data_IF_984495641582
#
_entry.id   IF_984495641582
#
_cell.length_a   1.000
_cell.length_b   1.000
_cell.length_c   1.000
_cell.angle_alpha   90.00
_cell.angle_beta   90.00
_cell.angle_gamma   90.00
#
_symmetry.space_group_name_H-M   'P 1'
#
loop_
_entity.id
_entity.type
_entity.pdbx_description
1 polymer ?
#
# COMPACT_ATOMS: atom_id res chain seq x y z
N UNK A 1 0.29 7.28 13.64
CA UNK A 1 1.88 6.69 13.79
C UNK A 1 2.13 7.04 15.00
N UNK A 2 1.91 8.47 15.50
CA UNK A 2 2.06 8.53 17.36
C UNK A 2 2.12 7.62 18.01
N UNK A 3 0.90 6.88 18.37
CA UNK A 3 0.90 5.75 19.27
C UNK A 3 2.22 3.94 18.49
N UNK A 4 2.58 4.01 17.66
CA UNK A 4 3.64 2.95 17.36
C UNK A 4 4.59 3.25 17.48
N UNK A 5 5.29 4.98 17.49
CA UNK A 5 6.45 5.63 17.94
C UNK A 5 6.52 5.47 19.45
N UNK A 6 5.41 5.88 20.19
CA UNK A 6 5.46 5.10 21.83
C UNK A 6 5.77 4.21 22.27
N UNK A 7 5.34 3.08 21.39
CA UNK A 7 5.42 1.94 21.80
C UNK A 7 6.56 1.39 21.32
N UNK A 8 7.34 2.25 20.39
CA UNK A 8 8.71 1.57 20.11
C UNK A 8 9.69 2.32 20.36
N UNK A 9 9.55 3.35 21.50
CA UNK A 9 10.51 4.30 22.85
C UNK A 9 10.16 3.28 23.98
N UNK A 10 8.80 2.75 24.17
CA UNK A 10 8.93 1.88 25.65
C UNK A 10 9.52 1.04 25.54
N UNK A 11 10.14 0.49 24.42
CA UNK A 11 11.36 -0.77 24.65
C UNK A 11 12.76 -0.21 24.39
N UNK A 12 13.12 1.27 23.96
CA UNK A 12 14.36 1.89 23.71
C UNK A 12 14.73 2.24 22.66
N UNK A 13 13.19 2.00 21.69
CA UNK A 13 13.87 3.04 20.55
C UNK A 13 14.04 4.61 20.80
N UNK A 14 15.07 5.56 19.98
CA UNK A 14 14.80 7.32 20.24
C UNK A 14 14.71 7.72 19.04
N UNK A 15 13.69 8.36 19.39
CA UNK A 15 13.56 9.47 17.98
C UNK A 15 14.86 10.26 17.81
N UNK A 16 15.70 10.27 16.08
CA UNK A 16 16.36 11.25 16.04
C UNK A 16 17.56 10.13 15.75
N UNK A 17 17.65 9.10 17.14
CA UNK A 17 19.26 8.14 17.27
C UNK A 17 18.79 7.01 16.15
N UNK A 18 17.48 5.94 16.99
CA UNK A 18 17.59 4.85 16.62
C UNK A 18 16.36 4.80 15.20
N UNK A 19 15.30 5.77 15.74
CA UNK A 19 13.83 5.57 15.57
C UNK A 19 13.72 7.26 14.20
N UNK A 20 13.88 7.18 13.28
CA UNK A 20 13.61 7.90 11.98
C UNK A 20 12.20 7.68 11.19
N UNK A 21 11.78 9.04 10.96
CA UNK A 21 10.26 9.38 10.03
C UNK A 21 11.06 9.43 8.86
N UNK A 22 10.45 9.01 7.85
CA UNK A 22 10.61 9.30 6.54
C UNK A 22 9.36 9.51 5.41
N UNK A 23 8.83 10.94 5.77
CA UNK A 23 7.55 11.38 5.11
C UNK A 23 8.00 11.84 3.51
N UNK A 24 6.23 11.84 2.97
CA UNK A 24 6.05 12.31 1.83
C UNK A 24 4.88 12.66 1.42
N UNK A 25 4.69 13.37 -0.26
CA UNK A 25 3.74 13.55 -0.63
C UNK A 25 2.76 12.64 -0.97
N UNK A 26 2.23 12.01 -0.44
CA UNK A 26 1.17 10.85 -0.90
C UNK A 26 0.30 11.39 -1.82
N UNK A 27 0.25 12.44 -2.35
CA UNK A 27 -0.54 12.94 -3.66
C UNK A 27 -0.15 12.35 -4.90
N UNK A 28 1.04 12.11 -5.04
CA UNK A 28 2.44 11.87 -5.74
C UNK A 28 2.42 10.41 -5.98
N UNK A 29 2.98 9.34 -6.82
CA UNK A 29 3.63 8.13 -6.74
C UNK A 29 4.76 8.18 -7.22
N UNK A 30 5.67 6.74 -7.62
CA UNK A 30 5.80 6.25 -8.16
C UNK A 30 5.83 5.91 -9.69
N UNK A 31 6.01 6.36 -10.38
CA UNK A 31 5.94 6.47 -12.01
C UNK A 31 6.81 4.79 -13.08
N UNK A 32 6.74 4.93 -14.17
CA UNK A 32 7.10 3.24 -14.95
C UNK A 32 8.71 3.86 -15.02
N UNK A 33 9.65 3.18 -15.19
CA UNK A 33 10.69 3.65 -15.58
C UNK A 33 10.63 4.73 -16.91
N UNK A 34 11.37 5.57 -17.27
CA UNK A 34 11.21 6.28 -18.00
C UNK A 34 10.56 7.45 -17.94
N UNK A 35 9.47 7.48 -17.09
CA UNK A 35 8.88 8.38 -16.78
C UNK A 35 9.16 9.20 -15.86
N UNK A 36 9.16 10.58 -15.70
CA UNK A 36 9.50 11.57 -14.86
C UNK A 36 8.44 11.42 -13.34
N UNK A 37 9.00 11.21 -12.47
CA UNK A 37 8.07 11.25 -10.91
C UNK A 37 9.07 11.97 -10.06
N UNK A 38 9.11 13.50 -10.19
CA UNK A 38 9.97 13.98 -9.13
C UNK A 38 9.48 14.10 -7.88
N UNK A 39 8.65 14.15 -7.31
CA UNK A 39 8.09 13.61 -5.64
C UNK A 39 9.23 12.85 -5.20
N UNK A 40 8.27 11.66 -6.22
CA UNK A 40 8.85 10.23 -5.95
C UNK A 40 10.57 10.19 -5.47
N UNK A 41 11.34 10.54 -6.95
CA UNK A 41 12.73 10.80 -7.19
C UNK A 41 12.95 11.57 -5.76
N UNK A 42 12.24 12.75 -5.51
CA UNK A 42 13.11 13.44 -4.29
C UNK A 42 12.70 12.42 -2.74
N UNK A 43 11.65 12.45 -2.41
CA UNK A 43 11.71 11.70 -1.47
C UNK A 43 12.67 9.77 -1.51
N UNK A 44 12.95 9.20 -2.94
CA UNK A 44 14.00 8.28 -2.80
C UNK A 44 15.22 8.65 -2.34
N UNK A 45 15.48 9.97 -2.96
CA UNK A 45 17.12 10.41 -2.82
C UNK A 45 17.39 10.83 -1.70
N UNK A 46 15.95 11.15 -0.34
CA UNK A 46 16.47 11.74 0.93
C UNK A 46 16.16 10.20 1.51
N UNK A 47 15.40 9.47 1.62
CA UNK A 47 15.45 8.19 2.00
C UNK A 47 16.75 7.27 1.85
N UNK A 48 17.67 7.42 0.96
CA UNK A 48 18.59 6.80 0.42
C UNK A 48 19.82 7.29 1.56
N UNK A 49 19.74 8.87 1.54
CA UNK A 49 20.41 9.55 2.41
C UNK A 49 20.47 9.15 3.98
N UNK A 50 19.29 9.16 4.50
CA UNK A 50 18.44 8.73 5.96
C UNK A 50 19.33 7.25 6.17
N UNK A 51 18.77 6.26 5.47
CA UNK A 51 18.99 4.88 5.81
C UNK A 51 20.89 5.12 5.74
N UNK A 52 21.61 5.64 4.75
CA UNK A 52 23.00 5.62 4.74
C UNK A 52 23.70 6.08 6.13
N UNK A 53 22.91 7.12 6.31
CA UNK A 53 23.30 7.97 7.75
C UNK A 53 22.90 7.21 8.85
N UNK A 54 22.10 6.52 9.27
CA UNK A 54 21.17 5.61 10.03
C UNK A 54 22.35 4.66 9.91
N UNK A 55 22.19 3.80 9.00
CA UNK A 55 23.73 2.58 9.13
C UNK A 55 24.48 3.43 9.65
N UNK A 56 25.61 4.01 8.90
CA UNK A 56 26.53 4.67 9.71
C UNK A 56 26.86 5.09 10.89
N UNK A 57 25.66 5.96 11.71
CA UNK A 57 25.59 5.91 13.43
C UNK A 57 25.42 5.00 13.85
N UNK A 58 25.09 3.98 13.22
CA UNK A 58 24.76 2.49 13.94
C UNK A 58 26.22 1.35 13.82
N UNK A 59 26.85 1.59 13.50
CA UNK A 59 28.36 0.90 13.26
C UNK A 59 28.38 0.16 12.22
N UNK A 60 27.76 0.89 10.94
CA UNK A 60 26.98 0.27 9.77
C UNK A 60 26.51 -0.82 9.65
N UNK A 61 25.77 -1.27 10.76
CA UNK A 61 24.39 -1.98 10.67
C UNK A 61 23.51 -1.75 9.64
N UNK A 62 22.77 -2.65 9.07
CA UNK A 62 21.67 -2.55 8.36
C UNK A 62 20.37 -2.18 8.87
N UNK A 63 19.59 -1.43 8.24
CA UNK A 63 18.25 -0.44 8.83
C UNK A 63 17.27 -1.57 8.60
N UNK A 64 15.98 -1.78 9.66
CA UNK A 64 14.86 -2.16 9.33
C UNK A 64 13.73 -1.26 8.92
N UNK A 65 13.09 -1.65 8.10
CA UNK A 65 12.07 -0.26 6.99
C UNK A 65 10.88 -0.81 7.70
N UNK A 66 10.07 0.35 8.41
CA UNK A 66 8.73 0.00 8.90
C UNK A 66 7.42 0.77 8.47
N UNK A 67 6.82 -0.13 7.67
CA UNK A 67 5.61 0.82 6.64
C UNK A 67 4.33 0.63 6.93
N UNK A 68 3.77 1.30 6.67
CA UNK A 68 1.97 1.26 6.73
C UNK A 68 1.76 1.53 5.46
N UNK A 69 0.37 0.70 5.12
CA UNK A 69 -0.63 1.03 4.21
C UNK A 69 0.09 1.66 2.95
N UNK A 70 0.05 2.39 1.99
CA UNK A 70 0.51 2.90 0.64
C UNK A 70 2.21 3.13 0.73
N UNK A 71 2.76 3.18 2.17
CA UNK A 71 3.95 3.48 2.47
C UNK A 71 4.51 2.08 2.21
N UNK A 72 3.69 1.15 2.03
CA UNK A 72 4.42 -0.56 1.63
C UNK A 72 4.62 -0.30 -0.03
N UNK A 73 3.59 0.16 -0.74
CA UNK A 73 3.93 0.16 -2.35
C UNK A 73 5.39 0.95 -2.24
N UNK A 74 5.37 2.67 -1.82
CA UNK A 74 6.29 3.35 -1.85
C UNK A 74 7.75 2.28 -1.20
N UNK A 75 7.56 1.93 -0.64
CA UNK A 75 9.15 1.02 0.21
C UNK A 75 9.20 0.12 -0.87
N UNK A 76 8.77 -0.72 -1.72
CA UNK A 76 8.94 -2.09 -2.26
C UNK A 76 9.67 -1.19 -4.04
N UNK A 77 8.59 -0.52 -3.99
CA UNK A 77 9.39 0.99 -5.28
C UNK A 77 10.81 1.51 -5.20
N UNK A 78 10.64 2.02 -3.73
CA UNK A 78 12.13 2.58 -3.48
C UNK A 78 13.29 1.30 -3.55
N UNK A 79 12.94 0.32 -3.14
CA UNK A 79 14.35 -1.13 -3.12
C UNK A 79 14.19 -1.27 -4.68
N UNK A 80 13.19 -1.39 -5.22
CA UNK A 80 13.33 -2.03 -6.66
C UNK A 80 14.30 -1.01 -7.59
N UNK A 81 14.32 0.09 -7.07
CA UNK A 81 14.87 1.01 -7.92
C UNK A 81 16.18 1.12 -7.40
N UNK A 82 16.83 0.49 -6.55
CA UNK A 82 18.49 0.75 -5.85
C UNK A 82 18.93 -0.61 -5.85
N UNK A 83 20.09 -0.79 -6.43
CA UNK A 83 21.12 -1.80 -6.99
C UNK A 83 20.94 -2.90 -5.65
N UNK A 84 20.91 -3.81 -6.38
CA UNK A 84 21.01 -5.33 -5.25
C UNK A 84 22.15 -5.30 -4.07
N UNK A 85 23.35 -4.64 -4.63
CA UNK A 85 24.47 -4.46 -3.34
C UNK A 85 24.44 -3.63 -2.83
N UNK A 86 23.36 -2.54 -3.06
CA UNK A 86 23.17 -1.19 -1.76
C UNK A 86 21.99 -2.29 -1.01
N UNK A 87 20.94 -2.69 -1.60
CA UNK A 87 20.17 -3.05 -0.42
C UNK A 87 20.33 -4.45 0.52
N UNK A 88 21.32 -5.12 0.08
CA UNK A 88 22.13 -6.25 0.79
C UNK A 88 22.98 -5.40 2.08
N UNK A 89 23.31 -4.47 1.71
CA UNK A 89 24.24 -3.90 2.80
C UNK A 89 23.22 -3.13 3.48
N UNK A 90 22.46 -2.13 3.26
CA UNK A 90 21.48 -1.56 4.25
C UNK A 90 20.19 -1.42 4.54
N UNK A 91 19.77 -2.48 3.99
CA UNK A 91 18.51 -3.07 4.67
C UNK A 91 18.62 -4.33 5.08
N UNK A 92 18.32 -4.39 6.35
CA UNK A 92 18.23 -5.82 7.03
C UNK A 92 16.87 -6.62 6.98
N UNK A 93 15.52 -5.77 6.94
CA UNK A 93 14.24 -6.11 6.66
C UNK A 93 13.35 -5.06 6.66
N UNK A 94 12.11 -5.45 5.71
CA UNK A 94 11.03 -4.66 5.36
C UNK A 94 10.23 -5.45 6.10
N UNK A 95 9.48 -4.52 7.51
CA UNK A 95 7.90 -4.63 7.82
C UNK A 95 6.52 -4.11 7.73
N UNK A 96 6.31 -4.44 6.97
CA UNK A 96 5.81 -3.94 6.19
C UNK A 96 3.89 -4.05 6.77
N UNK A 97 3.10 -2.98 7.13
CA UNK A 97 1.88 -3.11 7.96
C UNK A 97 0.84 -2.95 7.24
N UNK A 98 -0.50 -3.61 7.11
CA UNK A 98 -1.87 -3.42 6.18
C UNK A 98 -1.21 -3.24 4.73
N UNK A 99 -0.63 -3.69 4.13
CA UNK A 99 -0.66 -3.66 2.34
C UNK A 99 -0.18 -5.04 1.26
N UNK A 100 -1.18 -5.26 0.77
CA UNK A 100 -1.23 -6.31 -0.02
C UNK A 100 -1.29 -5.21 -1.43
N UNK A 101 -0.74 -6.32 -2.38
CA UNK A 101 -0.94 -5.90 -3.92
C UNK A 101 -1.38 -5.98 -4.86
N UNK A 102 -2.03 -5.38 -5.50
CA UNK A 102 -2.83 -5.52 -6.75
C UNK A 102 -4.39 -3.89 -6.51
N UNK A 103 -3.83 -3.25 -5.55
CA UNK A 103 -5.24 -2.40 -5.65
C UNK A 103 -6.63 -2.74 -4.83
N UNK A 104 -7.57 -2.39 -4.71
CA UNK A 104 -9.09 -2.25 -4.56
C UNK A 104 -9.69 -2.07 -4.94
N UNK A 105 -10.89 -2.25 -5.06
CA UNK A 105 -12.41 -1.68 -5.11
C UNK A 105 -13.30 -0.74 -5.07
N UNK A 106 -12.56 -0.57 -3.30
CA UNK A 106 -12.83 0.66 -2.79
C UNK A 106 -12.19 1.56 -3.65
N UNK A 107 -11.08 2.19 -4.33
CA UNK A 107 -10.26 3.15 -4.83
C UNK A 107 -11.50 3.29 -6.01
N UNK A 108 -12.34 2.09 -6.84
CA UNK A 108 -13.20 2.73 -8.05
C UNK A 108 -14.30 3.33 -7.61
N UNK A 109 -14.85 2.59 -6.10
CA UNK A 109 -15.62 3.91 -5.59
C UNK A 109 -15.21 5.33 -5.08
N UNK A 110 -14.10 5.27 -4.73
CA UNK A 110 -13.69 6.56 -4.30
C UNK A 110 -13.42 7.26 -5.64
N UNK A 111 -12.92 7.17 -6.63
CA UNK A 111 -12.64 7.63 -7.99
C UNK A 111 -14.09 7.58 -8.59
N UNK A 112 -15.24 6.99 -7.93
CA UNK A 112 -16.51 7.72 -8.90
C UNK A 112 -16.81 8.63 -8.24
N UNK A 113 -16.97 9.22 -7.23
CA UNK A 113 -17.37 9.68 -6.38
C UNK A 113 -16.97 11.45 -6.72
N UNK A 114 -17.88 12.19 -7.31
CA UNK A 114 -17.40 13.49 -7.67
C UNK A 114 -17.64 14.40 -6.41
N UNK A 115 -16.90 15.78 -6.75
CA UNK A 115 -17.05 16.35 -5.42
C UNK A 115 -18.42 16.72 -5.81
N UNK A 116 -19.15 16.45 -4.24
CA UNK A 116 -20.52 17.09 -4.26
C UNK A 116 -21.33 16.00 -3.66
N UNK A 117 -20.93 14.92 -3.41
CA UNK A 117 -21.84 13.63 -3.66
C UNK A 117 -22.17 13.55 -1.51
N UNK A 118 -23.25 14.14 -1.08
CA UNK A 118 -23.55 14.12 0.18
C UNK A 118 -23.12 12.56 1.19
N UNK A 119 -22.21 12.49 1.61
CA UNK A 119 -21.56 11.56 2.67
C UNK A 119 -22.60 11.59 3.67
N UNK A 120 -23.65 10.71 4.00
CA UNK A 120 -24.21 10.85 5.24
C UNK A 120 -23.29 9.53 6.35
N UNK A 121 -22.42 10.33 7.19
CA UNK A 121 -22.15 9.79 8.13
C UNK A 121 -20.63 9.77 8.46
N UNK A 122 -19.99 9.50 9.36
CA UNK A 122 -18.43 9.56 9.50
C UNK A 122 -17.96 8.08 9.11
N UNK A 123 -17.79 7.24 8.21
CA UNK A 123 -17.41 6.20 8.15
C UNK A 123 -15.86 6.11 7.09
N UNK A 124 -15.37 5.03 7.14
CA UNK A 124 -14.23 3.85 6.63
C UNK A 124 -13.83 4.99 5.43
N UNK A 125 -14.86 5.22 4.43
CA UNK A 125 -15.30 6.33 3.63
C UNK A 125 -14.33 7.80 3.76
N UNK A 126 -14.79 8.56 4.92
CA UNK A 126 -14.20 9.66 4.95
C UNK A 126 -12.67 9.47 5.16
N UNK A 127 -12.04 8.53 5.77
CA UNK A 127 -10.97 8.33 5.76
C UNK A 127 -10.20 8.15 5.05
N UNK A 128 -10.76 7.38 3.73
CA UNK A 128 -10.14 7.28 2.63
C UNK A 128 -10.64 8.84 1.70
N UNK A 129 -11.49 9.16 1.81
CA UNK A 129 -12.02 10.65 0.71
C UNK A 129 -11.18 11.80 2.08
N UNK A 130 -10.90 12.22 3.11
CA UNK A 130 -10.20 12.85 4.04
C UNK A 130 -8.72 13.02 3.33
N UNK A 131 -8.42 11.70 2.83
CA UNK A 131 -6.93 11.62 2.11
C UNK A 131 -6.75 11.31 0.95
N UNK A 132 -7.63 11.09 0.25
CA UNK A 132 -7.65 10.32 -1.15
C UNK A 132 -9.05 11.46 -2.13
N UNK A 133 -8.41 12.17 -2.60
CA UNK A 133 -9.02 13.54 -3.95
C UNK A 133 -8.70 12.57 -4.47
N UNK A 134 -9.91 13.03 -5.61
CA UNK A 134 -9.50 11.88 -7.12
C UNK A 134 -8.70 12.53 -8.07
N UNK A 135 -8.26 14.23 -7.43
CA UNK A 135 -7.15 14.80 -8.37
C UNK A 135 -5.77 14.18 -8.15
N UNK A 136 -5.77 13.12 -7.20
CA UNK A 136 -4.53 12.79 -6.34
C UNK A 136 -3.99 11.35 -7.63
N UNK A 137 -2.80 11.74 -8.27
CA UNK A 137 -2.50 10.73 -8.98
C UNK A 137 -1.92 9.48 -8.32
N UNK A 138 -1.44 9.72 -7.14
CA UNK A 138 -1.11 8.37 -6.63
C UNK A 138 -2.57 7.40 -6.60
N UNK A 139 -3.85 8.13 -6.68
CA UNK A 139 -4.94 7.33 -6.77
C UNK A 139 -4.82 6.23 -7.86
N UNK A 140 -4.74 6.59 -8.59
CA UNK A 140 -4.01 5.39 -9.95
C UNK A 140 -2.84 4.39 -9.41
N UNK A 141 -1.99 4.50 -8.67
CA UNK A 141 -1.15 3.60 -8.20
C UNK A 141 -2.27 2.69 -7.66
N UNK A 142 -3.32 3.04 -6.81
CA UNK A 142 -4.31 2.17 -5.47
C UNK A 142 -5.26 1.13 -6.79
N UNK A 143 -5.44 1.85 -7.96
CA UNK A 143 -6.36 0.96 -8.73
C UNK A 143 -6.27 -0.58 -8.90
N UNK A 144 -7.34 -1.55 -8.90
CA UNK A 144 -6.83 -2.99 -9.19
C UNK A 144 -5.94 -3.27 -10.11
N UNK A 145 -5.19 -4.40 -10.05
CA UNK A 145 -4.19 -4.78 -11.26
C UNK A 145 -4.84 -6.05 -12.03
N UNK A 146 -5.07 -6.09 -13.29
CA UNK A 146 -5.08 -6.89 -14.18
C UNK A 146 -3.87 -8.52 -13.48
N UNK A 147 -3.08 -7.68 -13.17
CA UNK A 147 -2.02 -9.54 -12.44
C UNK A 147 -2.88 -10.24 -11.02
N UNK A 148 -3.65 -9.15 -9.85
CA UNK A 148 -4.30 -9.96 -9.08
C UNK A 148 -5.61 -10.17 -9.17
N UNK A 149 -6.38 -9.29 -10.04
CA UNK A 149 -7.81 -9.89 -10.18
C UNK A 149 -8.09 -10.39 -11.74
N UNK A 150 -7.00 -9.74 -12.67
CA UNK A 150 -7.78 -10.09 -14.09
C UNK A 150 -9.17 -9.63 -14.96
N UNK A 151 -10.26 -10.51 -15.01
CA UNK A 151 -11.16 -10.15 -15.76
C UNK A 151 -12.30 -10.40 -14.20
N UNK A 152 -12.39 -10.45 -13.59
CA UNK A 152 -13.37 -10.43 -11.55
C UNK A 152 -13.72 -9.09 -11.94
N UNK A 153 -15.48 -9.40 -11.88
CA UNK A 153 -16.25 -7.70 -12.01
C UNK A 153 -15.74 -7.52 -10.72
N UNK A 154 -15.59 -6.00 -10.43
CA UNK A 154 -15.25 -5.40 -9.63
C UNK A 154 -16.13 -4.32 -9.32
N UNK A 155 -16.41 -3.69 -10.54
CA UNK A 155 -17.72 -2.73 -10.70
C UNK A 155 -18.88 -3.36 -11.29
N UNK A 156 -20.01 -3.26 -10.40
CA UNK A 156 -21.37 -3.92 -11.04
C UNK A 156 -22.14 -3.13 -11.87
N UNK A 157 -22.90 -2.95 -13.07
CA UNK A 157 -24.43 -2.30 -13.95
C UNK A 157 -24.84 -3.13 -13.92
N UNK A 158 -26.04 -2.94 -14.47
CA UNK A 158 -26.79 -3.61 -15.17
C UNK A 158 -26.61 -3.71 -16.71
N UNK A 159 -26.02 -3.08 -17.20
CA UNK A 159 -25.52 -3.34 -18.64
C UNK A 159 -24.26 -3.63 -19.07
N UNK A 160 -23.41 -3.39 -17.84
CA UNK A 160 -21.58 -3.68 -17.95
C UNK A 160 -21.32 -4.22 -16.93
N UNK A 161 -19.98 -4.91 -16.37
CA UNK A 161 -19.47 -5.01 -15.25
C UNK A 161 -17.89 -4.28 -15.51
N UNK A 162 -17.27 -3.68 -14.85
CA UNK A 162 -16.03 -3.10 -14.96
C UNK A 162 -15.00 -4.19 -14.33
N UNK A 163 -13.81 -4.22 -14.65
CA UNK A 163 -13.00 -5.30 -14.14
C UNK A 163 -11.18 -4.82 -13.93
N UNK A 164 -10.39 -5.49 -13.95
CA UNK A 164 -8.72 -4.45 -13.97
C UNK A 164 -8.75 -4.38 -14.94
N UNK A 165 -9.08 -5.42 -15.74
CA UNK A 165 -8.83 -5.45 -17.14
C UNK A 165 -8.95 -4.57 -18.07
N UNK A 166 -10.36 -4.41 -17.89
CA UNK A 166 -11.35 -3.04 -18.52
C UNK A 166 -10.84 -1.49 -17.85
N UNK A 167 -10.09 -1.32 -16.82
CA UNK A 167 -9.90 -0.44 -16.10
C UNK A 167 -9.90 0.73 -16.32
N UNK A 168 -9.34 1.42 -17.96
CA UNK A 168 -9.54 2.51 -18.89
C UNK A 168 -11.01 3.23 -18.90
N UNK A 169 -11.54 1.82 -19.67
CA UNK A 169 -13.30 2.52 -20.04
C UNK A 169 -14.35 2.29 -18.88
N UNK A 170 -13.72 2.06 -17.60
CA UNK A 170 -14.25 2.53 -16.32
C UNK A 170 -13.66 4.10 -16.18
N UNK A 171 -12.88 4.31 -16.22
CA UNK A 171 -12.24 5.45 -15.50
C UNK A 171 -12.99 6.96 -16.82
N UNK A 172 -13.11 6.12 -18.18
CA UNK A 172 -14.08 7.08 -18.69
C UNK A 172 -15.24 7.39 -18.73
N UNK A 173 -15.84 6.19 -18.01
CA UNK A 173 -17.40 6.20 -17.56
C UNK A 173 -17.79 7.02 -16.62
N UNK A 174 -16.70 6.75 -15.64
CA UNK A 174 -16.75 7.68 -14.40
C UNK A 174 -16.28 9.29 -14.59
N UNK A 175 -16.12 9.49 -15.88
CA UNK A 175 -15.85 11.00 -16.35
C UNK A 175 -14.55 11.55 -16.20
N UNK A 176 -13.05 10.37 -16.16
CA UNK A 176 -12.09 11.05 -16.69
C UNK A 176 -11.78 11.47 -17.97
N UNK A 177 -11.17 12.82 -18.10
CA UNK A 177 -10.87 12.67 -19.70
C UNK A 177 -9.71 11.65 -20.37
N UNK A 178 -9.02 11.89 -21.48
CA UNK A 178 -8.69 11.08 -22.35
C UNK A 178 -7.27 10.90 -21.76
N UNK A 179 -6.66 12.42 -21.46
CA UNK A 179 -5.61 12.48 -21.05
C UNK A 179 -5.53 12.09 -19.71
N UNK A 180 -6.13 11.87 -18.44
CA UNK A 180 -6.48 11.46 -17.22
C UNK A 180 -5.99 9.97 -17.74
N UNK A 181 -6.65 9.19 -18.02
CA UNK A 181 -7.21 7.88 -18.29
C UNK A 181 -5.63 7.15 -19.18
N UNK A 182 -4.92 8.21 -20.10
CA UNK A 182 -3.47 8.04 -20.78
C UNK A 182 -2.58 8.19 -19.59
N UNK A 183 -2.78 9.03 -18.53
CA UNK A 183 -1.73 8.79 -17.23
C UNK A 183 -2.01 7.72 -16.79
N UNK A 184 -3.42 7.32 -16.35
CA UNK A 184 -3.50 6.00 -15.85
C UNK A 184 -2.56 4.69 -16.62
N UNK A 185 -2.75 4.77 -17.48
CA UNK A 185 -2.14 3.88 -18.88
C UNK A 185 -0.75 3.74 -19.09
N UNK A 186 -0.10 4.87 -18.77
CA UNK A 186 1.24 5.30 -19.06
C UNK A 186 2.38 5.61 -17.87
N UNK A 187 1.67 5.11 -16.54
CA UNK A 187 2.37 6.09 -15.33
C UNK A 187 1.72 5.04 -14.14
N UNK A 188 0.83 4.69 -14.04
CA UNK A 188 0.54 3.74 -13.00
C UNK A 188 0.13 1.90 -13.60
N UNK A 189 -0.84 1.97 -14.38
CA UNK A 189 -0.65 0.48 -14.83
C UNK A 189 0.83 -0.36 -14.76
N UNK A 190 1.54 0.35 -15.75
CA UNK A 190 2.87 -0.53 -15.92
C UNK A 190 3.85 -0.93 -14.27
N UNK A 191 3.59 -0.07 -13.38
CA UNK A 191 3.96 -0.20 -12.22
C UNK A 191 3.26 -1.63 -11.42
N UNK A 192 1.56 -1.15 -11.66
CA UNK A 192 1.06 -2.19 -10.76
C UNK A 192 1.04 -3.67 -11.91
N UNK A 193 1.35 -3.66 -12.85
CA UNK A 193 1.85 -5.09 -13.92
C UNK A 193 2.86 -5.45 -13.42
N UNK A 194 4.18 -4.44 -13.55
CA UNK A 194 5.44 -5.20 -12.86
C UNK A 194 5.82 -5.11 -11.37
N UNK A 195 4.95 -4.88 -10.34
CA UNK A 195 5.41 -4.98 -9.15
C UNK A 195 6.17 -6.57 -8.83
N UNK A 196 7.47 -6.19 -8.02
CA UNK A 196 8.30 -7.84 -8.19
C UNK A 196 8.85 -7.69 -6.56
N UNK A 197 9.32 -8.96 -6.31
CA UNK A 197 10.36 -8.51 -5.17
C UNK A 197 11.02 -8.36 -4.82
N UNK A 198 11.54 -7.23 -3.54
CA UNK A 198 12.28 -6.19 -3.20
C UNK A 198 13.50 -7.07 -3.07
N UNK A 199 13.54 -7.95 -3.57
CA UNK A 199 15.09 -9.08 -2.73
C UNK A 199 15.76 -8.86 -1.11
N UNK A 200 14.77 -8.20 0.22
CA UNK A 200 15.29 -7.91 1.21
C UNK A 200 14.19 -8.90 1.86
N UNK A 201 14.73 -9.34 2.76
CA UNK A 201 14.16 -10.07 3.64
C UNK A 201 12.93 -9.27 4.48
N UNK A 202 11.35 -9.79 4.26
CA UNK A 202 10.53 -9.05 4.89
C UNK A 202 9.27 -9.93 5.86
N UNK A 203 8.99 -9.03 6.31
CA UNK A 203 7.17 -9.46 7.22
C UNK A 203 6.28 -8.42 6.87
N UNK A 204 4.66 -9.70 6.49
CA UNK A 204 3.84 -8.58 6.13
C UNK A 204 3.01 -8.83 7.31
N UNK A 205 2.09 -7.97 7.86
CA UNK A 205 1.66 -8.04 8.80
C UNK A 205 0.29 -7.43 8.52
N UNK A 206 -1.00 -8.16 9.17
CA UNK A 206 -2.48 -7.29 8.00
C UNK A 206 -3.56 -7.71 8.78
N UNK A 207 -4.59 -6.99 9.26
CA UNK A 207 -6.02 -7.46 9.73
C UNK A 207 -6.62 -8.10 8.93
N UNK A 208 -7.57 -8.75 9.46
CA UNK A 208 -8.13 -9.78 9.00
C UNK A 208 -9.67 -9.87 9.66
N UNK A 209 -10.72 -10.69 9.29
CA UNK A 209 -11.93 -10.51 9.98
C UNK A 209 -12.79 -9.54 9.92
N UNK A 210 -12.40 -8.28 9.08
CA UNK A 210 -13.06 -6.73 9.42
C UNK A 210 -13.96 -6.59 7.69
N UNK A 211 -15.51 -6.50 7.16
CA UNK A 211 -15.62 -6.21 6.83
C UNK A 211 -15.03 -5.12 5.55
N UNK A 212 -14.66 -5.95 4.48
CA UNK A 212 -13.47 -5.34 3.33
C UNK A 212 -14.65 -4.57 2.11
N UNK A 213 -14.59 -3.37 1.32
CA UNK A 213 -15.24 -3.74 -0.03
C UNK A 213 -14.21 -4.42 -0.62
N UNK A 214 -15.49 -5.87 -1.59
CA UNK A 214 -14.84 -6.18 -2.43
C UNK A 214 -15.37 -6.03 -4.09
N UNK A 215 -16.34 -5.58 -3.85
CA UNK A 215 -17.03 -5.24 -5.07
C UNK A 215 -18.13 -3.64 -4.63
N UNK A 216 -18.46 -3.60 -5.91
CA UNK A 216 -19.25 -2.12 -5.89
C UNK A 216 -20.30 -2.09 -6.65
N UNK A 217 -21.28 -2.06 -6.24
CA UNK A 217 -22.63 -2.12 -7.70
C UNK A 217 -23.17 -0.75 -7.53
N UNK A 218 -23.15 -0.47 -8.44
CA UNK A 218 -24.09 0.67 -9.77
C UNK A 218 -24.96 -0.18 -10.64
N UNK A 219 -26.05 -0.03 -10.01
CA UNK A 219 -26.96 -1.33 -10.85
C UNK A 219 -27.36 -0.14 -11.97
N UNK A 220 -27.91 0.95 -11.46
CA UNK A 220 -28.41 2.10 -13.07
C UNK A 220 -26.87 2.87 -13.35
N UNK A 221 -26.44 2.35 -13.41
CA UNK A 221 -24.47 2.88 -13.80
C UNK A 221 -24.92 4.49 -13.30
N UNK A 222 -25.73 4.92 -12.35
CA UNK A 222 -25.44 6.77 -11.84
C UNK A 222 -24.18 6.50 -10.95
N UNK A 223 -23.30 6.64 -11.13
CA UNK A 223 -22.12 7.13 -10.39
C UNK A 223 -21.88 8.27 -9.56
N UNK A 224 -22.69 8.48 -9.90
CA UNK A 224 -23.01 10.08 -8.88
C UNK A 224 -24.03 9.42 -7.34
N UNK A 225 -24.90 8.82 -7.10
CA UNK A 225 -24.84 7.90 -6.43
C UNK A 225 -24.21 6.93 -5.17
N UNK A 226 -24.65 6.67 -3.58
CA UNK A 226 -24.19 5.90 -2.96
C UNK A 226 -24.47 4.43 -3.71
N UNK A 227 -23.30 3.62 -4.07
CA UNK A 227 -23.54 1.67 -4.60
C UNK A 227 -23.90 1.29 -3.08
N UNK A 228 -24.36 0.11 -3.56
CA UNK A 228 -24.59 -1.36 -2.65
C UNK A 228 -22.66 -1.59 -2.92
N UNK A 229 -22.09 -2.14 -1.70
CA UNK A 229 -20.84 -2.64 -1.31
C UNK A 229 -21.37 -4.00 -1.07
N UNK A 230 -20.53 -5.29 -1.71
CA UNK A 230 -20.21 -6.30 -0.97
C UNK A 230 -18.82 -6.36 -0.44
N UNK A 231 -19.18 -6.86 0.88
CA UNK A 231 -17.63 -6.85 1.71
C UNK A 231 -17.26 -8.19 1.26
N UNK A 232 -15.83 -8.40 1.11
CA UNK A 232 -14.88 -9.55 1.60
C UNK A 232 -14.36 -9.31 3.06
N UNK A 233 -13.43 -10.21 3.19
CA UNK A 233 -12.39 -10.35 4.39
C UNK A 233 -11.16 -9.26 4.00
N UNK A 234 -10.86 -8.92 5.26
CA UNK A 234 -9.61 -7.96 5.49
C UNK A 234 -9.40 -6.92 6.39
N UNK A 235 -9.29 -5.61 6.05
CA UNK A 235 -8.87 -5.08 7.69
C UNK A 235 -9.68 -3.42 7.35
N UNK A 236 -10.78 -3.62 7.00
CA UNK A 236 -12.00 -2.43 6.31
C UNK A 236 -11.12 -1.52 5.06
N UNK A 237 -10.02 -1.56 4.73
CA UNK A 237 -9.37 -0.86 3.69
C UNK A 237 -9.16 -2.17 2.64
N UNK A 238 -7.60 -2.60 2.99
CA UNK A 238 -7.21 -3.62 2.35
C UNK A 238 -8.26 -5.16 2.03
N UNK A 239 -8.07 -5.88 0.70
CA UNK A 239 -8.93 -6.43 0.42
C UNK A 239 -7.86 -7.99 1.10
N UNK A 240 -8.34 -8.90 1.82
CA UNK A 240 -7.41 -10.29 2.22
C UNK A 240 -6.77 -10.70 0.82
N UNK A 241 -7.41 -10.89 -0.26
CA UNK A 241 -6.94 -11.60 -1.39
C UNK A 241 -5.63 -10.83 -1.97
N UNK A 242 -5.63 -8.99 -1.71
CA UNK A 242 -4.29 -8.41 -2.26
C UNK A 242 -3.14 -9.07 -0.97
N UNK A 243 -3.34 -8.98 0.61
CA UNK A 243 -2.81 -9.60 0.82
C UNK A 243 -2.09 -11.73 0.34
N UNK A 244 -2.78 -12.33 0.08
CA UNK A 244 -2.65 -13.06 -0.04
C UNK A 244 -2.13 -13.45 -1.57
N UNK A 245 -2.31 -12.18 -2.81
CA UNK A 245 -1.34 -11.71 -3.93
C UNK A 245 -0.27 -11.06 -3.69
N UNK A 246 0.07 -10.78 -2.32
CA UNK A 246 1.39 -10.44 -1.77
C UNK A 246 2.24 -11.69 -1.89
N UNK A 247 1.56 -12.22 -0.68
CA UNK A 247 2.14 -13.56 -0.25
C UNK A 247 2.57 -14.76 -2.01
N UNK A 248 1.74 -14.85 -2.73
CA UNK A 248 1.98 -15.67 -3.63
C UNK A 248 3.23 -15.12 -4.74
N UNK A 249 3.29 -13.87 -5.43
CA UNK A 249 3.54 -12.91 -6.13
C UNK A 249 4.99 -12.43 -5.79
N UNK A 250 5.15 -12.14 -4.30
CA UNK A 250 6.75 -11.41 -3.60
C UNK A 250 6.85 -12.47 -2.93
N UNK A 251 6.45 -13.68 -1.75
CA UNK A 251 6.75 -13.42 -0.85
C UNK A 251 7.26 -15.40 -1.48
N UNK A 252 6.74 -15.88 -2.10
CA UNK A 252 6.77 -17.72 -2.89
C UNK A 252 7.92 -17.55 -3.83
N UNK A 253 8.20 -16.23 -4.54
CA UNK A 253 8.96 -16.33 -5.71
C UNK A 253 10.59 -16.57 -4.97
N UNK A 254 10.86 -17.80 -6.14
CA UNK A 254 12.29 -18.67 -5.40
C UNK A 254 13.47 -17.50 -5.00
N UNK A 255 13.46 -16.03 -5.44
CA UNK A 255 14.59 -15.28 -5.06
C UNK A 255 14.33 -14.70 -4.08
N UNK A 256 13.07 -14.45 -3.69
CA UNK A 256 12.60 -13.96 -2.38
C UNK A 256 13.61 -14.10 -0.93
N UNK A 257 14.77 -13.72 -0.34
CA UNK A 257 15.21 -14.56 0.52
C UNK A 257 14.70 -15.18 1.74
N UNK A 258 13.61 -14.40 2.16
CA UNK A 258 13.03 -14.25 3.12
C UNK A 258 11.19 -13.91 3.03
N UNK A 259 10.22 -14.67 3.55
CA UNK A 259 9.19 -13.71 3.48
C UNK A 259 8.49 -14.59 4.44
N UNK A 260 7.77 -13.94 5.37
CA UNK A 260 6.45 -14.03 6.81
C UNK A 260 5.89 -13.27 6.91
N UNK A 261 4.42 -14.27 6.89
CA UNK A 261 3.13 -13.21 6.61
C UNK A 261 2.29 -13.70 7.99
N UNK A 262 1.83 -12.54 8.51
CA UNK A 262 1.20 -12.37 9.78
C UNK A 262 0.01 -11.90 9.88
N UNK A 263 -1.18 -12.21 10.03
CA UNK A 263 -2.59 -12.18 9.83
C UNK A 263 -3.11 -12.16 11.58
N UNK A 264 -3.60 -10.30 11.84
CA UNK A 264 -4.15 -10.35 12.91
C UNK A 264 -5.42 -10.25 12.95
N UNK A 265 -6.71 -10.87 14.19
CA UNK A 265 -7.78 -11.40 13.79
C UNK A 265 -8.46 -10.05 14.03
N UNK A 266 -9.96 -9.86 13.49
CA UNK A 266 -10.69 -8.25 14.18
C UNK A 266 -9.60 -7.12 14.21
N UNK A 267 -8.59 -7.14 13.37
CA UNK A 267 -8.04 -5.64 13.62
C UNK A 267 -7.97 -4.76 12.03
N UNK A 268 -8.61 -3.55 12.57
CA UNK A 268 -8.76 -2.66 11.51
C UNK A 268 -7.81 -2.41 11.03
N UNK A 269 -7.46 -1.38 9.71
CA UNK A 269 -6.26 -0.96 9.42
C UNK A 269 -5.77 0.51 9.99
N UNK A 270 -6.44 0.67 10.56
CA UNK A 270 -6.06 2.22 11.88
C UNK A 270 -5.44 1.52 12.91
N UNK A 271 -5.94 0.60 13.45
CA UNK A 271 -6.02 -0.11 15.04
C UNK A 271 -4.87 -0.96 14.90
N UNK A 272 -4.28 -1.10 13.49
CA UNK A 272 -3.26 -1.55 13.66
C UNK A 272 -1.84 -1.17 13.92
N UNK A 273 -1.77 0.06 14.32
CA UNK A 273 -0.81 1.17 14.06
C UNK A 273 -1.28 2.28 15.88
N UNK A 274 -2.05 1.84 16.48
CA UNK A 274 -2.88 2.72 17.54
C UNK A 274 -3.03 1.51 18.69
N UNK A 275 -3.77 0.48 18.43
CA UNK A 275 -4.50 -0.59 19.73
C UNK A 275 -3.02 -1.14 19.99
N UNK A 276 -3.27 -1.28 21.48
CA UNK A 276 -2.02 -1.62 22.55
C UNK A 276 -1.93 -3.12 21.93
N UNK A 277 -3.08 -4.04 21.68
CA UNK A 277 -2.78 -5.37 21.05
C UNK A 277 -2.02 -6.23 19.89
N UNK A 278 -2.31 -4.73 18.67
CA UNK A 278 -2.08 -5.19 17.81
C UNK A 278 -0.20 -4.61 18.16
N UNK A 279 -0.03 -3.05 18.38
CA UNK A 279 1.38 -3.11 18.77
C UNK A 279 2.20 -3.94 19.50
N UNK A 280 1.74 -4.79 20.21
CA UNK A 280 2.83 -5.61 21.15
C UNK A 280 2.77 -6.79 19.85
N UNK A 281 2.31 -7.32 18.90
CA UNK A 281 2.80 -8.02 17.09
C UNK A 281 3.82 -7.55 16.85
N UNK A 282 3.04 -6.17 16.46
CA UNK A 282 4.23 -5.47 15.49
C UNK A 282 5.64 -4.92 16.28
N UNK A 283 5.65 -4.64 16.96
CA UNK A 283 6.38 -4.69 18.54
C UNK A 283 7.46 -5.30 18.52
N UNK A 284 7.07 -6.93 18.72
CA UNK A 284 7.69 -8.07 18.65
C UNK A 284 8.25 -8.64 17.76
N UNK A 285 7.67 -8.49 16.36
CA UNK A 285 8.31 -8.92 15.16
C UNK A 285 9.13 -7.71 15.16
N UNK A 286 9.39 -6.64 15.07
CA UNK A 286 10.40 -5.79 15.16
C UNK A 286 11.85 -6.20 15.71
N UNK A 287 11.64 -6.23 16.98
CA UNK A 287 12.15 -6.70 18.03
C UNK A 287 12.91 -8.29 17.46
N UNK A 288 12.17 -9.45 16.96
CA UNK A 288 12.77 -10.56 16.72
C UNK A 288 13.56 -9.89 15.61
N UNK A 289 13.61 -9.52 14.76
CA UNK A 289 13.95 -9.53 13.81
C UNK A 289 15.01 -8.52 13.54
N UNK A 290 15.12 -7.51 14.42
CA UNK A 290 16.46 -6.58 14.99
C UNK A 290 17.84 -7.88 15.69
N UNK A 291 17.20 -9.06 16.36
CA UNK A 291 17.44 -10.38 16.76
C UNK A 291 18.21 -11.09 16.35
N UNK A 292 17.76 -11.15 15.25
CA UNK A 292 17.97 -11.95 14.19
C UNK A 292 19.24 -11.78 13.50
N UNK A 293 20.15 -13.11 13.68
CA UNK A 293 21.65 -12.77 13.29
C UNK A 293 21.00 -13.00 11.31
N UNK A 294 22.06 -12.16 10.78
CA UNK A 294 21.92 -12.56 8.81
C UNK A 294 22.59 -13.91 9.20
N UNK A 295 21.89 -14.76 8.71
CA UNK A 295 23.15 -16.16 8.36
C UNK A 295 23.16 -16.60 6.79
#
# INVERSE_FOLDING_TARGET
MERLVEALEGVGYREGASLFGAPYDFRYAPAAPGVTARAFSDFSTSLTRLVERASERNGNRPVILVTHSFGGFYAMEFLNKRPLPWRRRHVKHLVMLCHGVGGSALIMQVLASTMGSPSPAPTLRDTVLSFGNRSFGSMFSLLPSPKVYGDTPLVITRAKNYSAENMPEFLAAVGFSDDEVARYRTRALPLTLNFRAPLVPMTSINGVGVPTVDKVVYWDANFTEMPRVVNGDGDGIVNLETVLALQRLVGDVPDQPYFKSILIPNTTHNSMISDDSALRVVVKEILEVNQATSS
#
